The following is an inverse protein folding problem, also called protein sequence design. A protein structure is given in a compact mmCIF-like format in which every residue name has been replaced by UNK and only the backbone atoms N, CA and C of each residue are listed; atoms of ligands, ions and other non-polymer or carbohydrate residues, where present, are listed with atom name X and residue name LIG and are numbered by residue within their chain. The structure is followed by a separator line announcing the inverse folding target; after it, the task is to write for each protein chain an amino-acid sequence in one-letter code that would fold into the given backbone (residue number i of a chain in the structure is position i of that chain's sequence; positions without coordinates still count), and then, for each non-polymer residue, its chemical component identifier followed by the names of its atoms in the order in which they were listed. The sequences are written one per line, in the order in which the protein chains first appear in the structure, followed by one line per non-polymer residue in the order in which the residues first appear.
data_IF_910553121274
#
_entry.id   IF_910553121274
#
_cell.length_a   1.000
_cell.length_b   1.000
_cell.length_c   1.000
_cell.angle_alpha   90.00
_cell.angle_beta   90.00
_cell.angle_gamma   90.00
#
_symmetry.space_group_name_H-M   'P 1'
#
loop_
_entity.id
_entity.type
_entity.pdbx_description
1 polymer ?
#
# COMPACT_ATOMS: atom_id res chain seq x y z
N UNK A 1 4.36 13.83 -4.97
CA UNK A 1 3.44 13.70 -5.52
C UNK A 1 2.29 14.77 -5.74
N UNK A 2 1.34 14.89 -6.54
CA UNK A 2 0.31 15.48 -6.54
C UNK A 2 -0.57 14.84 -5.49
N UNK A 3 -1.30 15.61 -4.49
CA UNK A 3 -1.88 15.35 -3.31
C UNK A 3 -0.96 15.08 -2.04
N UNK A 4 -0.29 14.65 -2.21
CA UNK A 4 0.97 14.08 -1.44
C UNK A 4 2.39 14.95 -1.50
N UNK A 5 2.29 16.21 -1.06
CA UNK A 5 3.32 17.08 -1.33
C UNK A 5 4.76 16.39 -0.23
N UNK A 6 4.44 15.84 0.92
CA UNK A 6 5.33 14.90 2.16
C UNK A 6 6.24 14.25 0.95
N UNK A 7 5.70 13.25 0.17
CA UNK A 7 6.29 12.17 -0.64
C UNK A 7 7.24 13.01 -1.62
N UNK A 8 8.27 12.47 -1.48
CA UNK A 8 9.43 13.09 -2.61
C UNK A 8 9.76 12.02 -3.37
N UNK A 9 9.83 11.99 -4.62
CA UNK A 9 9.98 10.85 -5.44
C UNK A 9 11.97 11.31 -5.20
N UNK A 10 12.34 10.05 -5.24
CA UNK A 10 13.79 9.91 -5.37
C UNK A 10 14.29 9.10 -6.64
N UNK A 11 15.20 9.41 -7.38
CA UNK A 11 16.08 9.38 -8.17
C UNK A 11 17.41 8.24 -7.95
N UNK A 12 17.72 7.33 -8.47
CA UNK A 12 18.74 6.71 -8.94
C UNK A 12 19.34 6.24 -10.02
N UNK A 13 20.38 7.08 -10.23
CA UNK A 13 20.82 6.58 -11.86
C UNK A 13 21.45 4.58 -11.55
N UNK A 14 22.29 4.47 -12.19
CA UNK A 14 23.01 2.88 -12.20
C UNK A 14 24.42 3.03 -11.26
N UNK A 15 24.77 3.99 -11.51
CA UNK A 15 25.78 3.99 -10.48
C UNK A 15 25.77 3.94 -9.34
N UNK A 16 25.06 4.94 -8.96
CA UNK A 16 24.36 4.83 -7.16
C UNK A 16 24.14 3.57 -6.74
N UNK A 17 23.03 2.54 -7.49
CA UNK A 17 22.98 1.69 -7.26
C UNK A 17 24.21 0.25 -7.34
N UNK A 18 25.27 0.59 -7.95
CA UNK A 18 25.89 -0.09 -8.39
C UNK A 18 27.26 0.07 -6.70
N UNK A 19 27.46 1.61 -6.40
CA UNK A 19 27.78 1.93 -5.50
C UNK A 19 27.20 0.81 -4.01
N UNK A 20 26.13 1.20 -4.20
CA UNK A 20 25.35 0.68 -3.09
C UNK A 20 25.29 -1.14 -3.20
N UNK A 21 25.65 -1.44 -4.12
CA UNK A 21 26.00 -3.25 -3.77
C UNK A 21 26.82 -3.69 -3.78
N UNK A 22 27.70 -2.70 -4.06
CA UNK A 22 29.07 -2.95 -4.32
C UNK A 22 29.67 -2.79 -2.42
N UNK A 23 28.95 -1.86 -1.87
CA UNK A 23 29.51 -1.75 0.06
C UNK A 23 28.57 -2.33 0.34
N UNK A 24 27.28 -2.50 0.36
CA UNK A 24 26.83 -3.38 0.90
C UNK A 24 26.83 -5.10 0.76
N UNK A 25 27.24 -5.37 -0.09
CA UNK A 25 27.17 -6.99 -0.85
C UNK A 25 25.75 -7.99 -0.59
N UNK A 26 24.47 -7.39 -0.93
CA UNK A 26 23.31 -7.76 -0.76
C UNK A 26 23.35 -9.40 -0.36
N UNK A 27 22.75 -10.18 0.20
CA UNK A 27 22.72 -11.56 -0.36
C UNK A 27 21.35 -11.75 -1.22
N UNK A 28 20.24 -10.99 -0.76
CA UNK A 28 18.84 -11.33 -1.33
C UNK A 28 19.05 -9.55 -1.76
N UNK A 29 17.90 -9.38 -3.20
CA UNK A 29 17.52 -7.80 -3.17
C UNK A 29 15.85 -8.44 -3.06
N UNK A 30 15.26 -7.18 -2.62
CA UNK A 30 13.83 -7.06 -2.55
C UNK A 30 13.49 -5.54 -3.22
N UNK A 31 12.60 -5.57 -4.22
CA UNK A 31 11.94 -4.50 -4.67
C UNK A 31 10.27 -3.90 -4.50
N UNK A 32 10.88 -3.16 -3.15
CA UNK A 32 8.88 -3.15 -2.42
C UNK A 32 8.24 -2.08 -2.77
N UNK A 33 8.87 -1.12 -4.37
CA UNK A 33 7.93 -0.21 -4.95
C UNK A 33 8.26 -0.31 -6.81
N UNK A 34 7.71 -0.15 -7.84
CA UNK A 34 7.76 0.45 -9.01
C UNK A 34 8.22 1.68 -9.43
N UNK A 35 8.25 2.66 -8.01
CA UNK A 35 8.89 3.80 -8.67
C UNK A 35 10.37 3.98 -9.32
N UNK A 36 11.08 5.32 -9.39
CA UNK A 36 12.10 5.39 -10.03
C UNK A 36 13.08 4.80 -9.54
N UNK A 37 13.52 4.33 -8.34
CA UNK A 37 14.47 3.77 -7.75
C UNK A 37 14.13 2.41 -7.49
N UNK A 38 13.12 1.87 -7.97
CA UNK A 38 12.71 0.25 -7.93
C UNK A 38 12.84 0.14 -9.55
N UNK A 39 12.76 0.76 -10.56
CA UNK A 39 13.48 0.91 -12.32
C UNK A 39 14.76 0.91 -12.30
N UNK A 40 15.54 1.36 -11.14
CA UNK A 40 17.20 1.79 -11.71
C UNK A 40 17.42 0.02 -10.72
N UNK A 41 17.24 -0.18 -9.73
CA UNK A 41 17.55 -1.28 -8.99
C UNK A 41 17.42 -2.62 -9.91
N UNK A 42 15.76 -2.50 -10.64
CA UNK A 42 15.57 -3.58 -11.18
C UNK A 42 16.19 -3.80 -12.92
N UNK A 43 16.74 -2.59 -13.03
CA UNK A 43 17.38 -2.67 -14.77
C UNK A 43 18.88 -3.32 -14.08
N UNK A 44 19.38 -2.50 -13.03
CA UNK A 44 21.07 -3.35 -12.04
C UNK A 44 20.72 -4.94 -11.71
N UNK A 45 19.61 -5.21 -11.37
CA UNK A 45 19.62 -6.61 -11.26
C UNK A 45 19.85 -7.48 -12.39
N UNK A 46 18.95 -7.02 -13.50
CA UNK A 46 18.85 -7.62 -14.52
C UNK A 46 20.00 -7.58 -15.59
N UNK A 47 21.10 -6.50 -15.85
CA UNK A 47 22.21 -6.50 -16.17
C UNK A 47 23.04 -7.61 -15.81
N UNK A 48 23.11 -7.89 -14.55
CA UNK A 48 24.14 -8.28 -13.45
C UNK A 48 23.32 -10.13 -13.76
N UNK A 49 22.12 -10.35 -14.13
CA UNK A 49 21.65 -11.60 -13.81
C UNK A 49 21.32 -12.02 -12.44
N UNK A 50 21.31 -11.26 -11.24
CA UNK A 50 20.76 -11.11 -9.44
C UNK A 50 19.67 -11.23 -9.76
N UNK A 51 19.36 -12.34 -8.48
CA UNK A 51 17.87 -12.94 -8.82
C UNK A 51 17.80 -11.80 -7.54
N UNK A 52 15.83 -11.26 -8.01
CA UNK A 52 15.68 -10.78 -6.95
C UNK A 52 13.65 -11.08 -6.93
N UNK A 53 13.47 -10.24 -5.96
CA UNK A 53 11.59 -10.35 -5.48
C UNK A 53 11.22 -8.85 -5.25
N UNK A 54 9.79 -8.94 -5.49
CA UNK A 54 9.32 -7.96 -5.36
C UNK A 54 8.00 -8.36 -4.72
N UNK A 55 7.11 -7.06 -3.98
CA UNK A 55 5.88 -6.70 -3.79
C UNK A 55 4.97 -5.78 -4.66
N UNK A 56 3.54 -5.95 -4.41
CA UNK A 56 2.73 -5.78 -5.26
C UNK A 56 1.89 -5.13 -3.73
N UNK A 57 2.14 -3.72 -3.51
CA UNK A 57 1.80 -3.36 -1.94
C UNK A 57 0.44 -2.62 -2.39
N UNK A 58 -0.10 -1.97 -3.51
CA UNK A 58 -0.41 -1.06 -3.73
C UNK A 58 -1.11 -0.88 -5.00
N UNK A 59 -2.26 -1.01 -4.89
CA UNK A 59 -3.47 -0.90 -5.99
C UNK A 59 -3.13 0.32 -7.31
N UNK A 60 -2.10 0.45 -7.82
CA UNK A 60 -1.50 1.47 -8.53
C UNK A 60 -2.31 1.56 -9.54
N UNK A 61 -2.82 0.54 -10.12
CA UNK A 61 -4.22 0.61 -11.58
C UNK A 61 -5.22 1.64 -11.17
N UNK A 62 -5.72 1.55 -9.96
CA UNK A 62 -7.06 1.78 -9.87
C UNK A 62 -6.96 3.31 -9.01
N UNK A 63 -5.51 3.77 -8.86
CA UNK A 63 -5.33 4.71 -7.50
C UNK A 63 -4.98 5.21 -8.85
N UNK A 64 -4.29 5.34 -9.87
CA UNK A 64 -3.56 6.29 -11.52
C UNK A 64 -5.15 6.76 -12.08
N UNK A 65 -5.74 5.55 -12.14
CA UNK A 65 -7.20 5.48 -13.20
C UNK A 65 -8.28 6.74 -12.22
N UNK A 66 -8.05 7.04 -11.08
CA UNK A 66 -9.26 7.46 -9.93
C UNK A 66 -8.43 9.10 -10.26
N UNK A 67 -7.29 9.35 -10.88
CA UNK A 67 -6.75 10.69 -10.67
C UNK A 67 -6.47 11.32 -11.87
N UNK A 68 -6.10 10.24 -13.29
CA UNK A 68 -6.10 10.45 -14.60
C UNK A 68 -6.42 9.79 -15.33
N UNK A 69 -6.73 10.35 -16.88
CA UNK A 69 -7.72 9.20 -17.82
C UNK A 69 -6.60 8.46 -18.39
N UNK A 70 -5.82 7.55 -17.79
CA UNK A 70 -5.32 6.61 -17.97
C UNK A 70 -5.41 5.15 -17.50
N UNK A 71 -5.70 4.29 -18.95
CA UNK A 71 -6.58 2.86 -18.76
C UNK A 71 -5.91 1.84 -17.95
N UNK A 72 -6.47 1.67 -17.32
CA UNK A 72 -6.13 0.43 -16.02
C UNK A 72 -5.19 -0.50 -16.75
N UNK A 73 -5.61 -0.77 -17.95
CA UNK A 73 -4.95 -1.84 -18.62
C UNK A 73 -3.84 -2.10 -19.24
N UNK A 74 -3.51 -0.09 -19.39
CA UNK A 74 -2.09 0.00 -19.49
C UNK A 74 -0.55 0.02 -18.12
N UNK A 75 -1.47 0.26 -16.86
CA UNK A 75 -1.07 0.08 -15.37
C UNK A 75 -0.72 -1.14 -15.74
N UNK A 76 -1.58 -2.06 -15.98
CA UNK A 76 -1.49 -3.21 -15.79
C UNK A 76 -0.68 -4.32 -16.52
N UNK A 77 -0.28 -3.78 -17.37
CA UNK A 77 0.89 -4.31 -18.60
C UNK A 77 2.08 -3.72 -18.09
N UNK A 78 2.47 -2.42 -17.75
CA UNK A 78 3.67 -2.05 -16.52
C UNK A 78 4.00 -3.01 -15.42
N UNK A 79 2.78 -3.37 -14.62
CA UNK A 79 3.01 -3.77 -13.39
C UNK A 79 3.36 -5.19 -13.82
N UNK A 80 2.28 -6.32 -15.07
CA UNK A 80 3.02 -7.60 -15.40
C UNK A 80 4.62 -7.50 -15.66
N UNK A 81 4.93 -6.33 -16.63
CA UNK A 81 6.33 -6.37 -17.39
C UNK A 81 7.80 -6.14 -16.06
N UNK A 82 7.09 -5.19 -14.75
CA UNK A 82 7.97 -5.02 -13.63
C UNK A 82 8.12 -6.07 -12.87
N UNK A 83 7.01 -6.82 -12.29
CA UNK A 83 7.19 -8.10 -11.30
C UNK A 83 7.31 -9.53 -12.36
N UNK A 84 6.90 -9.46 -13.46
CA UNK A 84 7.57 -11.25 -14.68
C UNK A 84 8.90 -11.07 -14.62
N UNK A 85 10.01 -10.43 -14.37
CA UNK A 85 10.74 -10.05 -13.85
C UNK A 85 11.93 -10.66 -12.85
N UNK A 86 10.38 -10.53 -11.93
CA UNK A 86 11.41 -11.29 -10.47
C UNK A 86 11.53 -12.66 -10.30
N UNK A 87 12.01 -12.98 -9.48
CA UNK A 87 11.86 -14.81 -8.88
C UNK A 87 10.58 -14.95 -7.90
N UNK A 88 10.00 -14.12 -7.44
CA UNK A 88 8.73 -13.75 -7.03
C UNK A 88 8.09 -12.81 -6.69
N UNK A 89 6.96 -12.40 -6.86
CA UNK A 89 6.24 -11.56 -6.53
C UNK A 89 4.83 -11.97 -5.05
N UNK A 90 5.91 -10.82 -4.19
CA UNK A 90 4.98 -10.99 -2.38
C UNK A 90 3.63 -10.22 -2.84
N UNK A 91 2.41 -10.58 -2.38
CA UNK A 91 1.27 -10.69 -2.23
C UNK A 91 0.81 -10.78 -1.41
N UNK A 92 -0.36 -10.17 -0.29
CA UNK A 92 -0.91 -10.31 1.07
C UNK A 92 -1.93 -10.51 1.57
N UNK A 93 -2.92 -10.86 0.42
CA UNK A 93 -4.37 -11.74 0.52
C UNK A 93 -4.85 -12.58 -0.57
N UNK A 94 -4.99 -13.54 -0.30
CA UNK A 94 -5.76 -14.90 -1.26
C UNK A 94 -6.45 -14.26 -2.49
N UNK A 95 -7.14 -13.25 -2.24
CA UNK A 95 -8.05 -12.57 -2.96
C UNK A 95 -7.20 -11.86 -3.43
N UNK A 96 -6.18 -10.82 -3.41
CA UNK A 96 -5.31 -9.92 -4.66
C UNK A 96 -4.64 -11.29 -5.16
N UNK A 97 -4.14 -12.15 -4.44
CA UNK A 97 -3.16 -13.61 -5.52
C UNK A 97 -3.46 -14.18 -6.64
N UNK A 98 -5.06 -14.48 -6.54
CA UNK A 98 -6.03 -14.65 -7.08
C UNK A 98 -6.98 -13.77 -8.35
N UNK A 99 -7.12 -12.57 -7.75
CA UNK A 99 -6.81 -11.40 -8.97
C UNK A 99 -6.17 -11.06 -9.70
N UNK A 100 -4.54 -11.07 -9.13
CA UNK A 100 -3.59 -10.74 -10.28
C UNK A 100 -2.83 -11.88 -10.79
N UNK A 101 -2.96 -13.19 -10.45
CA UNK A 101 -3.50 -14.46 -11.19
C UNK A 101 -4.29 -14.39 -12.65
N UNK A 102 -5.64 -14.06 -12.12
CA UNK A 102 -6.14 -13.55 -13.69
C UNK A 102 -5.87 -12.88 -13.87
N UNK A 103 -5.10 -11.30 -14.18
CA UNK A 103 -4.62 -10.53 -14.66
C UNK A 103 -3.40 -10.91 -14.99
N UNK A 104 -3.03 -11.94 -15.47
CA UNK A 104 -2.08 -12.97 -15.83
C UNK A 104 -0.11 -12.50 -15.62
N UNK A 105 -0.31 -12.24 -13.79
CA UNK A 105 0.61 -11.97 -12.85
C UNK A 105 1.08 -13.49 -12.87
N UNK A 106 2.38 -14.33 -12.95
CA UNK A 106 2.90 -15.12 -12.71
C UNK A 106 4.25 -15.23 -10.98
N UNK A 107 4.06 -16.31 -10.64
CA UNK A 107 5.17 -16.67 -9.67
C UNK A 107 4.57 -15.87 -8.44
N UNK A 108 3.61 -15.50 -7.92
CA UNK A 108 2.53 -14.82 -6.98
C UNK A 108 2.75 -15.67 -5.82
N UNK A 109 3.70 -15.26 -4.48
CA UNK A 109 4.12 -15.75 -3.38
C UNK A 109 3.30 -14.77 -1.80
N UNK A 110 2.63 -16.01 -1.47
CA UNK A 110 1.82 -15.37 -0.01
C UNK A 110 3.06 -14.82 1.01
N UNK A 111 2.99 -13.51 1.10
CA UNK A 111 3.57 -13.08 2.46
C UNK A 111 2.49 -11.90 3.52
N UNK A 112 2.24 -12.72 4.28
CA UNK A 112 1.41 -11.86 5.75
C UNK A 112 2.51 -11.13 6.19
N UNK A 113 1.88 -9.83 6.82
CA UNK A 113 2.77 -8.87 7.19
C UNK A 113 2.70 -9.25 8.39
N UNK A 114 3.38 -9.42 9.54
CA UNK A 114 3.26 -9.93 11.00
C UNK A 114 2.49 -8.36 11.85
N UNK A 115 2.49 -8.27 12.75
CA UNK A 115 1.20 -7.32 13.85
C UNK A 115 2.22 -7.61 15.15
N UNK A 116 2.21 -6.46 16.21
CA UNK A 116 2.58 -7.05 16.95
C UNK A 116 1.22 -7.38 18.32
N UNK A 117 1.05 -8.82 18.56
CA UNK A 117 -0.30 -9.37 19.10
C UNK A 117 -0.38 -9.38 20.70
N UNK A 118 1.04 -8.32 21.12
CA UNK A 118 0.76 -8.14 22.36
C UNK A 118 0.36 -6.69 22.76
N UNK A 119 0.40 -5.73 21.91
CA UNK A 119 -0.52 -4.29 21.36
C UNK A 119 -1.26 -4.49 20.83
N UNK A 120 -1.55 -5.35 20.00
CA UNK A 120 -3.18 -5.08 19.08
C UNK A 120 -3.65 -6.71 19.64
N UNK A 121 -4.64 -6.20 20.60
CA UNK A 121 -4.89 -7.80 21.48
C UNK A 121 -6.53 -7.25 21.90
N UNK A 122 -7.49 -7.72 21.93
CA UNK A 122 -8.97 -7.76 22.48
C UNK A 122 -8.13 -7.20 23.73
N UNK A 123 -9.79 -5.54 24.06
CA UNK A 123 -9.10 -5.45 25.38
C UNK A 123 -10.01 -6.18 26.69
N UNK A 124 -9.14 -6.14 27.86
CA UNK A 124 -10.26 -7.05 29.21
C UNK A 124 -11.33 -6.73 28.72
N UNK A 125 -11.97 -8.02 29.56
CA UNK A 125 -13.40 -7.26 30.35
C UNK A 125 -13.60 -6.52 30.78
N UNK A 126 -14.46 -4.92 30.69
CA UNK A 126 -14.17 -4.64 31.49
C UNK A 126 -13.28 -3.18 31.58
N UNK A 127 -12.91 -2.79 30.47
CA UNK A 127 -11.40 -1.84 30.42
C UNK A 127 -11.86 -1.13 29.71
N UNK A 128 -11.45 -0.04 30.70
CA UNK A 128 -11.88 1.67 29.97
C UNK A 128 -11.98 1.86 28.88
N UNK A 129 -12.49 2.36 28.37
CA UNK A 129 -12.96 2.95 26.93
C UNK A 129 -11.78 4.64 26.82
N UNK A 130 -11.33 4.64 25.93
CA UNK A 130 -10.83 6.01 25.90
C UNK A 130 -12.05 7.04 26.10
N UNK A 131 -11.06 7.98 27.10
CA UNK A 131 -12.18 8.83 27.37
C UNK A 131 -13.16 9.86 26.72
N UNK A 132 -12.61 10.06 24.88
CA UNK A 132 -13.28 10.94 23.91
C UNK A 132 -14.52 9.91 23.67
N UNK A 133 -14.57 8.82 23.93
CA UNK A 133 -15.83 7.63 23.55
C UNK A 133 -16.65 7.24 24.59
N UNK A 134 -16.33 7.87 25.58
CA UNK A 134 -17.47 8.04 26.94
C UNK A 134 -18.44 8.24 26.53
N UNK A 135 -19.41 8.12 26.84
CA UNK A 135 -20.88 8.60 26.55
C UNK A 135 -21.91 9.23 24.94
N UNK A 136 -21.04 8.79 24.24
CA UNK A 136 -21.46 8.43 23.40
C UNK A 136 -22.47 7.28 22.82
N UNK A 137 -23.78 7.87 21.41
CA UNK A 137 -24.25 7.44 21.85
C UNK A 137 -24.25 5.70 20.83
N UNK A 138 -24.80 4.51 21.33
CA UNK A 138 -24.11 3.38 20.66
C UNK A 138 -25.47 3.16 19.62
N UNK A 139 -25.13 2.22 19.37
CA UNK A 139 -23.38 1.69 18.82
C UNK A 139 -22.27 2.62 18.16
N UNK A 140 -21.01 2.08 18.41
CA UNK A 140 -20.19 3.40 17.94
C UNK A 140 -19.52 2.73 16.00
N UNK A 141 -19.49 2.84 15.49
CA UNK A 141 -19.16 3.14 13.75
C UNK A 141 -17.56 3.51 14.12
N UNK A 142 -16.37 2.56 14.01
CA UNK A 142 -15.33 3.43 13.64
C UNK A 142 -14.72 3.30 12.72
N UNK A 143 -14.07 4.03 11.73
CA UNK A 143 -13.14 4.30 10.92
C UNK A 143 -11.96 4.35 11.79
N UNK A 144 -11.19 3.77 11.04
CA UNK A 144 -9.35 3.75 11.45
C UNK A 144 -8.48 4.23 10.43
N UNK A 145 -7.85 5.17 9.81
CA UNK A 145 -7.31 5.31 8.70
C UNK A 145 -6.70 6.90 8.45
N UNK A 146 -6.14 6.46 6.90
CA UNK A 146 -5.82 7.95 6.06
C UNK A 146 -7.24 8.04 5.60
N UNK A 147 -7.45 9.37 6.08
CA UNK A 147 -8.72 10.38 4.96
C UNK A 147 -8.07 11.00 3.38
N UNK A 148 -8.65 10.31 2.90
CA UNK A 148 -8.05 10.11 1.25
C UNK A 148 -9.23 9.95 0.29
N UNK A 149 -8.89 10.45 -0.73
CA UNK A 149 -10.01 9.89 -2.29
C UNK A 149 -10.05 8.27 -1.78
N UNK A 150 -8.85 7.62 -2.47
CA UNK A 150 -8.97 6.35 -2.23
C UNK A 150 -9.96 5.51 -0.96
N UNK A 151 -9.66 6.13 0.01
CA UNK A 151 -10.43 5.16 1.15
C UNK A 151 -12.26 6.03 1.12
N UNK A 152 -12.68 6.66 0.25
CA UNK A 152 -14.18 7.08 0.18
C UNK A 152 -14.60 7.04 1.80
N UNK A 153 -14.16 7.46 2.98
CA UNK A 153 -14.36 8.28 3.89
C UNK A 153 -16.36 8.68 4.03
N UNK A 154 -15.80 9.71 3.24
CA UNK A 154 -17.25 10.38 2.78
C UNK A 154 -18.82 9.41 2.48
N UNK A 155 -18.63 8.19 1.97
CA UNK A 155 -19.70 7.09 1.60
C UNK A 155 -19.84 6.77 3.46
N UNK A 156 -18.74 6.28 4.05
CA UNK A 156 -19.15 6.08 5.33
C UNK A 156 -19.67 7.21 6.20
N UNK A 157 -19.71 8.26 5.94
CA UNK A 157 -19.87 9.62 6.86
C UNK A 157 -21.53 9.67 6.44
N UNK A 158 -21.94 9.54 5.15
CA UNK A 158 -22.94 9.55 4.78
C UNK A 158 -24.32 8.07 5.05
N UNK A 159 -23.69 7.58 5.33
CA UNK A 159 -24.47 6.22 5.99
C UNK A 159 -25.92 6.78 6.75
N UNK A 160 -26.70 6.68 7.18
CA UNK A 160 -27.70 6.78 8.01
C UNK A 160 -27.98 5.53 9.36
N UNK A 161 -27.20 5.69 10.52
CA UNK A 161 -26.97 4.64 11.16
C UNK A 161 -26.97 5.19 12.74
N UNK A 162 -27.69 4.28 13.38
CA UNK A 162 -27.76 4.52 14.44
C UNK A 162 -27.10 4.64 15.44
N UNK A 163 -26.94 5.82 16.42
CA UNK A 163 -25.62 5.55 17.56
C UNK A 163 -24.21 6.48 17.05
N UNK A 164 -23.34 6.48 16.81
CA UNK A 164 -22.28 7.43 16.49
C UNK A 164 -21.00 6.81 15.59
N UNK A 165 -20.66 7.53 14.78
CA UNK A 165 -19.57 7.61 13.80
C UNK A 165 -18.25 8.04 14.15
N UNK A 166 -17.52 7.54 14.37
CA UNK A 166 -15.89 7.96 14.70
C UNK A 166 -15.03 7.41 13.72
N UNK A 167 -14.07 8.52 13.46
CA UNK A 167 -13.45 9.09 12.23
C UNK A 167 -11.71 8.92 13.24
N UNK A 168 -11.13 8.05 13.15
CA UNK A 168 -9.65 8.53 13.58
C UNK A 168 -8.70 8.38 12.44
N UNK A 169 -7.91 9.56 12.20
CA UNK A 169 -6.83 9.34 11.52
C UNK A 169 -6.58 10.82 10.61
N UNK A 170 -5.93 11.03 10.12
CA UNK A 170 -5.32 12.46 9.02
C UNK A 170 -5.07 12.32 7.50
N UNK A 171 -5.16 13.01 7.12
CA UNK A 171 -5.13 13.05 5.38
C UNK A 171 -5.62 14.27 4.36
N UNK A 172 -5.26 13.93 3.26
CA UNK A 172 -5.74 15.53 2.35
C UNK A 172 -6.85 15.59 2.17
N UNK A 173 -7.67 15.10 2.66
CA UNK A 173 -9.37 14.85 2.70
C UNK A 173 -10.32 15.55 4.09
N UNK A 174 -9.03 15.56 5.15
CA UNK A 174 -9.96 15.79 6.06
C UNK A 174 -10.82 17.23 6.20
N UNK A 175 -10.05 18.33 5.98
CA UNK A 175 -10.87 19.52 6.14
C UNK A 175 -12.26 19.05 5.38
N UNK A 176 -12.07 18.71 3.65
CA UNK A 176 -13.44 18.15 3.17
C UNK A 176 -14.67 17.64 3.68
N UNK A 177 -13.89 16.65 4.52
CA UNK A 177 -14.69 15.75 5.19
C UNK A 177 -15.43 16.47 6.78
N UNK A 178 -14.89 17.21 7.12
CA UNK A 178 -15.11 18.32 8.66
C UNK A 178 -16.18 19.45 8.13
N UNK A 179 -16.45 19.67 6.55
CA UNK A 179 -17.49 20.84 6.66
C UNK A 179 -18.48 20.39 5.86
#
# INVERSE_FOLDING_TARGET
LPGYPEIRLAYAGRERVAARWNAERPTHVHIATEGPVGLAARRYCLAHALPFTTSYHTRFPEYLAARAPVPEAWSYAYLRRFHGAARGTMVSTASLQGELAARGFGRLMRWTRGVDTARFRPAEPGAPLPADLVGLPRPLFLYVGRLAVEKNVAAFLSLDLPGTKVVVGDGPDRTRLQA
#
